data_IF_623264054886
#
_entry.id   IF_623264054886
#
_cell.length_a   1.000
_cell.length_b   1.000
_cell.length_c   1.000
_cell.angle_alpha   90.00
_cell.angle_beta   90.00
_cell.angle_gamma   90.00
#
_symmetry.space_group_name_H-M   'P 1'
#
loop_
_entity.id
_entity.type
_entity.pdbx_description
1 polymer ?
#
# COMPACT_ATOMS: atom_id res chain seq x y z
N UNK A 1 -39.92 -2.08 2.19
CA UNK A 1 -38.82 -2.30 1.43
C UNK A 1 -38.73 -1.39 0.50
N UNK A 2 -37.14 -0.85 0.96
CA UNK A 2 -36.13 0.28 0.58
C UNK A 2 -34.83 -0.77 0.14
N UNK A 3 -35.01 -0.74 -0.99
CA UNK A 3 -33.13 -1.12 -1.31
C UNK A 3 -32.55 -0.38 -1.07
N UNK A 4 -31.25 -1.31 -0.61
CA UNK A 4 -30.08 -0.59 -0.59
C UNK A 4 -29.03 -0.55 -1.09
N UNK A 5 -28.23 0.67 -1.66
CA UNK A 5 -27.75 0.77 -2.87
C UNK A 5 -26.28 0.21 -2.31
N UNK A 6 -25.84 -0.47 -2.97
CA UNK A 6 -24.29 -1.18 -2.70
C UNK A 6 -23.55 0.23 -2.98
N UNK A 7 -23.06 1.09 -2.51
CA UNK A 7 -21.98 1.71 -3.40
C UNK A 7 -20.57 0.71 -3.32
N UNK A 8 -20.44 0.31 -4.51
CA UNK A 8 -19.11 0.17 -4.66
C UNK A 8 -18.30 1.04 -4.92
N UNK A 9 -17.23 1.02 -3.60
CA UNK A 9 -16.09 1.97 -4.14
C UNK A 9 -15.21 1.63 -5.63
N UNK A 10 -16.02 2.05 -7.23
CA UNK A 10 -15.00 2.53 -8.03
C UNK A 10 -13.96 2.87 -7.36
N UNK A 11 -12.74 2.45 -7.92
CA UNK A 11 -11.50 2.33 -7.99
C UNK A 11 -11.70 2.98 -9.51
N UNK A 12 -10.66 4.23 -9.66
CA UNK A 12 -10.55 4.47 -10.89
C UNK A 12 -9.75 3.55 -11.68
N UNK A 13 -9.64 2.77 -12.67
CA UNK A 13 -9.62 1.57 -13.58
C UNK A 13 -8.26 2.63 -14.58
N UNK A 14 -7.32 2.90 -14.15
CA UNK A 14 -6.08 3.86 -14.65
C UNK A 14 -5.45 2.60 -16.25
N UNK A 15 -6.48 2.86 -17.40
CA UNK A 15 -6.23 2.69 -18.44
C UNK A 15 -5.05 3.15 -19.06
N UNK A 16 -3.99 2.86 -18.54
CA UNK A 16 -2.60 3.42 -19.20
C UNK A 16 -2.83 2.44 -20.71
N UNK A 17 -3.20 3.80 -21.43
CA UNK A 17 -3.53 3.56 -22.70
C UNK A 17 -1.53 4.49 -23.40
N UNK A 18 -1.16 3.03 -23.60
CA UNK A 18 -0.10 3.18 -24.39
C UNK A 18 -0.35 4.05 -26.07
N UNK A 19 -0.34 5.19 -25.62
CA UNK A 19 0.44 6.17 -27.29
C UNK A 19 2.22 6.27 -27.23
N UNK A 20 2.70 5.02 -28.18
CA UNK A 20 3.60 5.93 -28.29
C UNK A 20 4.15 6.33 -30.08
N UNK A 21 4.32 7.30 -30.07
CA UNK A 21 4.91 8.31 -30.99
C UNK A 21 6.50 8.51 -31.40
N UNK A 22 6.93 7.76 -32.19
CA UNK A 22 8.19 7.91 -32.52
C UNK A 22 8.30 8.93 -33.50
N UNK A 23 9.40 9.49 -33.58
CA UNK A 23 10.03 10.48 -34.66
C UNK A 23 10.84 11.21 -34.57
N UNK A 24 12.31 10.80 -34.86
CA UNK A 24 13.44 11.30 -35.91
C UNK A 24 13.57 13.73 -36.05
N UNK A 25 14.43 13.86 -36.30
CA UNK A 25 15.75 13.80 -36.36
C UNK A 25 16.32 15.11 -36.01
N UNK A 26 18.15 15.09 -35.99
CA UNK A 26 19.08 15.59 -36.66
C UNK A 26 19.40 17.19 -36.03
N UNK A 27 20.56 17.66 -35.67
CA UNK A 27 21.52 18.38 -35.64
C UNK A 27 22.76 18.46 -35.26
N UNK A 28 23.53 18.27 -36.37
CA UNK A 28 24.66 18.75 -36.15
C UNK A 28 26.16 18.45 -35.26
N UNK A 29 27.37 17.77 -35.74
CA UNK A 29 28.58 17.80 -36.05
C UNK A 29 29.36 19.40 -35.38
N UNK A 30 29.94 19.60 -34.67
CA UNK A 30 31.14 20.61 -34.63
C UNK A 30 32.53 19.93 -33.90
N UNK A 31 33.12 20.41 -34.61
CA UNK A 31 34.62 19.68 -34.49
C UNK A 31 35.30 19.85 -32.74
N UNK A 32 36.74 18.92 -32.68
CA UNK A 32 37.22 18.46 -31.91
C UNK A 32 38.22 20.02 -31.33
N UNK A 33 38.76 19.95 -30.05
CA UNK A 33 39.97 20.34 -29.75
C UNK A 33 40.08 19.37 -28.17
N UNK A 34 41.58 19.40 -28.27
CA UNK A 34 41.90 18.14 -26.99
C UNK A 34 42.04 19.03 -25.68
N UNK A 35 41.80 18.44 -24.84
CA UNK A 35 42.18 18.12 -23.52
C UNK A 35 42.74 19.47 -22.32
N UNK A 36 41.88 19.02 -21.33
CA UNK A 36 43.55 18.61 -20.40
C UNK A 36 42.84 17.16 -19.50
N UNK A 37 43.55 16.36 -19.10
CA UNK A 37 43.44 15.03 -18.28
C UNK A 37 42.32 14.86 -17.29
N UNK A 38 41.26 15.11 -17.79
CA UNK A 38 40.35 14.65 -16.45
C UNK A 38 40.64 13.33 -16.01
N UNK A 39 41.24 13.26 -15.07
CA UNK A 39 41.34 12.12 -13.66
C UNK A 39 39.99 11.64 -13.71
N UNK A 40 39.48 10.69 -14.83
CA UNK A 40 38.56 9.46 -14.58
C UNK A 40 38.61 8.90 -13.41
N UNK A 41 37.60 9.81 -12.32
CA UNK A 41 37.14 8.67 -11.30
C UNK A 41 36.20 7.72 -12.06
N UNK A 42 36.79 6.48 -11.78
CA UNK A 42 36.20 5.25 -11.27
C UNK A 42 34.63 5.43 -11.43
N UNK A 43 33.62 5.15 -12.37
CA UNK A 43 32.76 5.26 -11.63
C UNK A 43 32.82 3.83 -10.39
N UNK A 44 31.69 4.92 -9.30
CA UNK A 44 31.44 4.13 -8.30
C UNK A 44 31.03 3.02 -8.97
N UNK A 45 31.48 1.40 -8.78
CA UNK A 45 30.82 0.59 -8.95
C UNK A 45 29.71 0.22 -8.18
N UNK A 46 28.28 0.63 -8.66
CA UNK A 46 26.88 0.76 -8.50
C UNK A 46 26.72 -0.73 -8.06
N UNK A 47 26.42 -1.09 -6.82
CA UNK A 47 26.15 -2.76 -6.23
C UNK A 47 25.18 -3.38 -6.97
N UNK A 48 25.43 -4.10 -7.42
CA UNK A 48 24.43 -4.89 -8.00
C UNK A 48 23.34 -4.91 -7.47
N UNK A 49 22.15 -4.53 -7.47
CA UNK A 49 21.13 -4.79 -6.97
C UNK A 49 20.42 -6.53 -7.26
N UNK A 50 20.15 -7.47 -6.67
CA UNK A 50 19.69 -8.17 -7.01
C UNK A 50 19.31 -9.23 -5.41
N UNK A 51 17.92 -9.66 -5.86
CA UNK A 51 17.20 -10.90 -5.62
C UNK A 51 16.31 -11.45 -6.02
N UNK A 52 15.92 -12.63 -5.26
CA UNK A 52 14.92 -13.72 -5.92
C UNK A 52 13.53 -13.27 -5.77
N UNK A 53 12.90 -13.17 -6.90
CA UNK A 53 11.38 -12.55 -7.18
C UNK A 53 10.53 -13.48 -6.31
N UNK A 54 10.62 -14.35 -5.80
CA UNK A 54 9.87 -15.35 -4.91
C UNK A 54 9.92 -14.98 -3.79
N UNK A 55 11.18 -14.30 -2.96
CA UNK A 55 11.14 -14.00 -1.97
C UNK A 55 11.39 -12.50 -2.28
N UNK A 56 10.87 -11.67 -2.73
CA UNK A 56 10.38 -10.31 -2.50
C UNK A 56 9.28 -10.32 -2.41
N UNK A 57 8.40 -11.81 -3.26
CA UNK A 57 6.87 -11.40 -3.51
C UNK A 57 5.95 -11.42 -1.80
N UNK A 58 7.33 -12.96 -1.02
CA UNK A 58 6.89 -13.12 0.42
C UNK A 58 6.99 -12.26 1.27
N UNK A 59 7.59 -11.30 1.27
CA UNK A 59 8.34 -10.31 1.80
C UNK A 59 7.36 -9.23 1.60
N UNK A 60 6.98 -8.55 0.78
CA UNK A 60 5.86 -7.56 0.71
C UNK A 60 4.48 -7.73 0.84
N UNK A 61 3.88 -9.46 0.53
CA UNK A 61 2.94 -9.98 1.02
C UNK A 61 2.64 -9.58 2.84
N UNK A 62 3.73 -9.92 3.60
CA UNK A 62 3.75 -9.98 5.25
C UNK A 62 4.05 -8.63 5.46
N UNK A 63 5.10 -7.25 4.73
CA UNK A 63 5.02 -6.26 4.93
C UNK A 63 3.39 -5.53 4.70
N UNK A 64 2.77 -6.00 3.84
CA UNK A 64 1.25 -5.30 3.25
C UNK A 64 0.72 -5.80 4.14
N UNK A 65 0.78 -6.74 5.24
CA UNK A 65 -0.70 -7.57 6.02
C UNK A 65 -1.47 -6.53 7.21
N UNK A 66 -0.60 -5.86 7.43
CA UNK A 66 -1.19 -4.45 8.43
C UNK A 66 -1.51 -3.80 8.07
N UNK A 67 -1.63 -3.40 6.68
CA UNK A 67 -1.94 -2.10 6.44
C UNK A 67 -3.64 -2.48 5.59
N UNK A 68 -3.37 -3.69 4.83
CA UNK A 68 -4.88 -4.28 4.17
C UNK A 68 -5.60 -4.82 5.27
N UNK A 69 -5.18 -5.46 6.42
CA UNK A 69 -6.06 -6.08 7.25
C UNK A 69 -6.70 -4.81 7.97
N UNK A 70 -5.98 -3.67 8.49
CA UNK A 70 -6.31 -2.59 9.08
C UNK A 70 -7.80 -1.94 8.40
N UNK A 71 -7.25 -1.90 7.06
CA UNK A 71 -8.21 -1.32 6.36
C UNK A 71 -9.54 -1.20 6.25
N UNK A 72 -9.71 -3.12 5.68
CA UNK A 72 -10.80 -3.80 5.58
C UNK A 72 -11.16 -4.26 7.05
N UNK A 73 -10.89 -4.15 7.67
CA UNK A 73 -11.67 -4.50 9.45
C UNK A 73 -12.07 -3.27 9.57
N UNK A 74 -10.98 -1.93 9.75
CA UNK A 74 -11.86 -1.06 10.48
C UNK A 74 -12.97 -0.22 9.27
N UNK A 75 -12.47 -0.28 8.02
CA UNK A 75 -13.63 0.09 6.64
C UNK A 75 -15.35 -1.04 7.88
N UNK A 76 -15.39 -2.46 7.43
CA UNK A 76 -16.38 -2.81 7.90
C UNK A 76 -17.31 -2.66 9.12
N UNK A 77 -15.95 -2.50 10.35
CA UNK A 77 -16.52 -2.46 11.34
C UNK A 77 -17.18 -0.84 11.68
N UNK A 78 -15.99 0.14 11.06
CA UNK A 78 -16.43 1.89 10.90
C UNK A 78 -17.64 1.87 9.97
N UNK A 79 -18.13 1.30 9.40
CA UNK A 79 -19.66 1.11 8.23
C UNK A 79 -21.00 0.65 9.56
N UNK A 80 -20.82 0.01 10.62
CA UNK A 80 -21.67 -0.20 11.38
C UNK A 80 -22.26 0.72 12.74
N UNK A 81 -20.94 1.77 12.83
CA UNK A 81 -20.74 3.00 13.75
C UNK A 81 -22.03 4.05 13.31
N UNK A 82 -22.87 3.62 14.14
CA UNK A 82 -24.29 4.49 13.46
C UNK A 82 -24.10 5.86 15.15
N UNK A 83 -24.76 7.15 14.95
CA UNK A 83 -24.97 7.79 16.09
C UNK A 83 -26.42 7.12 16.99
N UNK A 84 -26.87 6.94 16.36
CA UNK A 84 -28.05 6.29 17.60
C UNK A 84 -28.18 4.49 17.33
N UNK A 85 -27.37 3.88 17.83
CA UNK A 85 -27.16 2.42 17.74
C UNK A 85 -28.05 1.99 19.02
N UNK A 86 -28.43 1.04 18.88
CA UNK A 86 -29.08 0.45 19.85
C UNK A 86 -28.29 -0.29 21.08
N UNK A 87 -28.23 -0.59 22.67
CA UNK A 87 -27.44 -1.88 23.06
C UNK A 87 -26.69 -3.10 22.78
N UNK A 88 -27.50 -3.69 21.56
CA UNK A 88 -27.47 -4.88 21.32
C UNK A 88 -26.32 -4.43 20.44
N UNK A 89 -26.37 -3.58 19.27
CA UNK A 89 -25.27 -3.34 17.94
C UNK A 89 -24.40 -2.67 18.60
N UNK A 90 -24.60 -2.11 19.69
CA UNK A 90 -23.48 -1.46 20.56
C UNK A 90 -22.45 -2.76 20.74
N UNK A 91 -23.13 -3.26 21.85
CA UNK A 91 -22.25 -4.39 22.17
C UNK A 91 -21.49 -5.46 21.21
N UNK A 92 -22.47 -5.83 19.96
CA UNK A 92 -21.88 -6.60 19.27
C UNK A 92 -21.03 -5.78 18.15
N UNK A 93 -20.67 -4.79 18.18
CA UNK A 93 -19.70 -3.78 17.42
C UNK A 93 -18.25 -3.81 18.06
N UNK A 94 -18.77 -3.56 19.71
CA UNK A 94 -17.50 -3.45 20.35
C UNK A 94 -16.73 -4.99 20.39
N UNK A 95 -17.26 -6.04 20.16
CA UNK A 95 -16.93 -6.96 20.86
C UNK A 95 -16.09 -7.71 18.93
N UNK A 96 -16.23 -7.22 18.09
CA UNK A 96 -15.78 -7.43 16.81
C UNK A 96 -14.69 -6.25 17.09
N UNK A 97 -14.95 -5.27 17.27
CA UNK A 97 -13.67 -4.21 17.84
C UNK A 97 -12.59 -4.63 18.28
N UNK A 98 -12.80 -5.07 19.73
CA UNK A 98 -11.72 -6.42 20.49
C UNK A 98 -11.19 -7.56 20.12
N UNK A 99 -11.84 -8.24 19.55
CA UNK A 99 -11.81 -9.36 18.65
C UNK A 99 -10.40 -8.90 17.59
N UNK A 100 -11.28 -8.26 16.45
CA UNK A 100 -10.39 -7.73 15.01
C UNK A 100 -9.18 -6.75 15.25
N UNK A 101 -9.86 -5.98 15.99
CA UNK A 101 -8.55 -4.64 15.96
C UNK A 101 -7.67 -4.66 17.24
N UNK A 102 -8.23 -5.48 18.30
CA UNK A 102 -6.75 -5.57 18.98
C UNK A 102 -6.42 -7.11 19.51
N UNK A 103 -7.37 -8.08 19.47
CA UNK A 103 -6.45 -9.10 20.06
C UNK A 103 -6.01 -10.07 18.57
N UNK A 104 -6.65 -9.89 17.15
CA UNK A 104 -5.75 -10.58 16.43
C UNK A 104 -5.06 -9.48 15.89
N UNK A 105 -4.96 -8.13 15.56
CA UNK A 105 -4.09 -7.27 15.29
C UNK A 105 -2.66 -7.66 16.00
N UNK A 106 -2.20 -8.19 16.93
CA UNK A 106 -1.27 -8.21 17.32
C UNK A 106 -0.44 -8.77 16.82
N UNK A 107 -1.32 -10.00 16.42
CA UNK A 107 -0.09 -11.38 15.51
C UNK A 107 0.13 -10.35 13.98
N UNK A 108 -0.84 -9.94 13.31
CA UNK A 108 -0.55 -9.42 12.14
C UNK A 108 0.40 -8.36 12.36
N UNK A 109 0.21 -7.50 13.31
CA UNK A 109 1.17 -6.27 13.06
C UNK A 109 2.80 -7.03 13.70
N UNK A 110 2.86 -8.06 13.94
CA UNK A 110 4.30 -9.14 14.22
C UNK A 110 4.51 -9.21 12.51
N UNK A 111 3.75 -9.58 12.20
CA UNK A 111 4.12 -10.85 10.74
C UNK A 111 4.23 -8.96 9.76
N UNK A 112 3.87 -7.91 10.03
CA UNK A 112 4.08 -6.64 8.75
C UNK A 112 5.25 -6.31 9.33
N UNK A 113 5.50 -5.98 10.85
CA UNK A 113 7.06 -5.68 11.08
C UNK A 113 7.77 -6.73 10.84
N UNK A 114 7.71 -7.95 10.65
CA UNK A 114 9.14 -8.86 10.58
C UNK A 114 8.86 -9.06 9.10
N UNK A 115 8.36 -8.81 8.03
CA UNK A 115 8.18 -8.45 6.28
C UNK A 115 8.68 -6.93 6.25
N UNK A 116 8.53 -6.23 6.82
CA UNK A 116 8.95 -4.57 6.75
C UNK A 116 10.74 -4.87 7.19
N UNK A 117 11.44 -5.44 7.95
CA UNK A 117 12.70 -6.09 8.43
C UNK A 117 13.40 -6.76 7.50
N UNK A 118 12.21 -7.94 6.83
CA UNK A 118 13.30 -8.70 5.76
C UNK A 118 13.61 -7.56 4.51
N UNK A 119 12.39 -6.53 4.32
CA UNK A 119 12.38 -5.93 2.98
C UNK A 119 13.82 -5.02 2.86
N UNK A 120 14.15 -4.70 4.36
CA UNK A 120 14.98 -3.78 4.43
C UNK A 120 16.58 -4.64 4.18
N UNK A 121 16.40 -6.25 4.54
CA UNK A 121 17.41 -7.05 4.27
C UNK A 121 17.73 -7.45 2.60
N UNK A 122 17.03 -7.13 2.59
CA UNK A 122 16.08 -7.88 0.57
C UNK A 122 17.72 -7.06 -0.33
N UNK A 123 18.09 -6.36 0.51
CA UNK A 123 18.93 -5.25 -0.53
C UNK A 123 18.60 -4.71 -2.06
N UNK A 124 17.17 -4.50 -1.81
CA UNK A 124 16.62 -3.29 -2.58
C UNK A 124 17.31 -1.76 -2.73
N UNK A 125 17.23 -1.03 -3.98
CA UNK A 125 17.43 0.14 -4.29
C UNK A 125 16.96 0.45 -2.69
N UNK A 126 18.00 1.77 -2.13
CA UNK A 126 17.75 2.45 -0.84
C UNK A 126 16.94 3.92 -1.38
N UNK A 127 17.26 4.57 -2.82
CA UNK A 127 16.21 5.50 -2.63
C UNK A 127 14.68 5.11 -2.75
N UNK A 128 14.25 4.02 -3.35
CA UNK A 128 13.27 3.27 -3.68
C UNK A 128 12.65 2.75 -2.70
N UNK A 129 13.49 2.29 -1.46
CA UNK A 129 13.19 1.55 -0.31
C UNK A 129 13.12 2.85 0.78
N UNK A 130 13.31 3.94 0.72
CA UNK A 130 12.99 5.11 1.42
C UNK A 130 12.02 5.70 1.11
N UNK A 131 11.56 5.85 -0.45
CA UNK A 131 10.25 6.42 -0.96
C UNK A 131 9.22 5.58 -0.78
N UNK A 132 9.49 4.11 -0.42
CA UNK A 132 8.28 2.97 -0.42
C UNK A 132 8.26 3.47 1.25
N UNK A 133 8.54 3.08 2.54
CA UNK A 133 8.90 3.80 3.83
C UNK A 133 8.18 4.94 3.85
N UNK A 134 8.43 5.89 3.28
CA UNK A 134 7.46 6.92 3.22
C UNK A 134 5.91 7.26 3.05
N UNK A 135 5.91 6.18 1.59
CA UNK A 135 4.18 5.74 1.67
C UNK A 135 3.45 4.74 2.16
N UNK A 136 4.33 4.36 3.24
CA UNK A 136 3.87 2.99 3.54
C UNK A 136 3.60 3.55 5.21
N UNK A 137 4.55 3.99 5.62
CA UNK A 137 4.06 5.08 6.74
C UNK A 137 2.81 5.36 6.90
N UNK A 138 2.40 6.65 5.98
CA UNK A 138 1.03 7.17 5.87
C UNK A 138 0.19 6.39 5.31
N UNK A 139 0.00 5.32 5.03
CA UNK A 139 -1.11 4.32 4.37
C UNK A 139 -0.83 3.93 6.22
N UNK A 140 -0.43 2.99 6.17
CA UNK A 140 -0.32 2.52 8.13
C UNK A 140 -0.82 2.91 9.16
N UNK A 141 -0.05 4.52 9.34
CA UNK A 141 -0.52 5.64 10.21
C UNK A 141 -1.85 6.01 10.07
N UNK A 142 -2.65 6.31 8.85
CA UNK A 142 -3.82 6.55 8.32
C UNK A 142 -5.33 5.27 8.75
N UNK A 143 -4.72 4.33 8.40
CA UNK A 143 -5.30 3.13 9.06
C UNK A 143 -5.22 2.84 10.50
N UNK A 144 -4.20 3.02 11.01
CA UNK A 144 -3.98 3.39 12.30
C UNK A 144 -4.72 3.74 13.29
N UNK A 145 -5.01 5.23 12.81
CA UNK A 145 -5.51 6.46 13.19
C UNK A 145 -7.13 6.07 13.66
N UNK A 146 -7.56 5.39 11.94
CA UNK A 146 -8.99 4.75 12.13
C UNK A 146 -8.95 3.57 13.45
N UNK A 147 -8.23 2.77 13.28
CA UNK A 147 -8.54 1.93 14.51
C UNK A 147 -8.26 2.25 15.77
N UNK A 148 -7.70 3.47 15.82
CA UNK A 148 -7.33 3.89 17.04
C UNK A 148 -8.86 4.58 17.79
N UNK A 149 -9.63 5.45 16.48
CA UNK A 149 -10.94 6.19 16.90
C UNK A 149 -12.08 5.15 17.16
N UNK A 150 -12.00 3.67 16.53
CA UNK A 150 -13.02 2.62 16.65
C UNK A 150 -12.61 2.47 18.10
N UNK A 151 -12.13 1.99 18.39
CA UNK A 151 -11.10 1.30 19.55
C UNK A 151 -11.99 2.45 21.46
N UNK A 152 -11.84 3.53 20.90
CA UNK A 152 -12.78 4.21 21.50
C UNK A 152 -14.29 4.35 21.87
N UNK A 153 -14.58 3.52 20.70
CA UNK A 153 -16.42 3.35 21.07
C UNK A 153 -16.83 2.95 22.45
N UNK A 154 -18.11 3.55 22.78
CA UNK A 154 -18.72 3.15 24.43
C UNK A 154 -20.14 3.39 23.86
N UNK A 155 -21.01 2.93 24.86
CA UNK A 155 -21.92 2.87 24.57
C UNK A 155 -22.91 4.05 24.75
N UNK A 156 -22.67 5.00 24.74
CA UNK A 156 -22.74 6.37 24.77
C UNK A 156 -22.08 7.72 23.21
N UNK A 157 -21.05 6.94 22.90
CA UNK A 157 -20.17 8.35 22.11
C UNK A 157 -19.90 7.61 20.38
N UNK A 158 -21.33 6.84 20.02
CA UNK A 158 -21.64 6.68 18.96
C UNK A 158 -21.22 7.93 17.34
N UNK A 159 -22.11 8.65 17.81
CA UNK A 159 -21.69 9.75 16.95
C UNK A 159 -20.58 10.90 16.76
N UNK A 160 -19.67 10.90 18.11
CA UNK A 160 -18.32 11.03 18.30
C UNK A 160 -17.77 10.51 17.90
N UNK A 161 -17.58 9.38 17.41
CA UNK A 161 -16.86 8.17 16.91
C UNK A 161 -16.90 7.69 15.53
N UNK A 162 -18.39 8.22 15.02
CA UNK A 162 -18.18 8.31 13.35
C UNK A 162 -18.14 9.82 13.14
N UNK A 163 -18.24 10.92 13.66
CA UNK A 163 -17.75 11.81 13.40
C UNK A 163 -15.95 11.98 12.79
N UNK A 164 -15.44 11.26 13.95
CA UNK A 164 -14.11 11.37 13.88
C UNK A 164 -13.26 10.68 12.83
N UNK A 165 -14.44 9.67 12.43
CA UNK A 165 -13.92 8.59 11.42
C UNK A 165 -13.88 9.63 9.83
N UNK A 166 -15.44 9.87 9.95
CA UNK A 166 -15.47 10.64 8.73
C UNK A 166 -14.07 12.05 8.44
N UNK A 167 -13.88 12.32 9.14
CA UNK A 167 -12.78 13.09 9.38
C UNK A 167 -11.21 12.76 9.58
N UNK A 168 -11.01 11.08 9.67
CA UNK A 168 -9.42 10.34 9.55
C UNK A 168 -8.56 10.67 8.68
N UNK A 169 -9.20 11.07 7.65
CA UNK A 169 -7.99 10.77 6.68
C UNK A 169 -8.53 11.68 5.49
N UNK A 170 -7.72 12.21 4.48
CA UNK A 170 -7.70 13.09 3.23
C UNK A 170 -7.54 11.86 1.99
N UNK A 171 -9.31 11.62 1.87
CA UNK A 171 -9.31 10.33 0.64
C UNK A 171 -8.57 10.09 -0.29
N UNK A 172 -8.29 11.17 -0.87
CA UNK A 172 -7.68 11.64 -2.26
C UNK A 172 -5.90 11.18 -1.77
N UNK A 173 -5.79 11.83 -1.02
CA UNK A 173 -3.88 11.56 -0.68
C UNK A 173 -3.78 9.99 -0.32
N UNK A 174 -4.66 9.41 0.61
CA UNK A 174 -4.96 7.95 0.55
C UNK A 174 -4.35 7.33 -0.04
N UNK A 175 -5.69 6.97 -1.73
CA UNK A 175 -5.48 6.58 -2.65
C UNK A 175 -3.97 6.66 -3.50
N UNK A 176 -3.98 7.79 -3.34
CA UNK A 176 -2.45 8.14 -4.39
C UNK A 176 -0.74 7.35 -3.41
N UNK A 177 -1.08 7.69 -2.17
CA UNK A 177 -0.14 6.96 -1.19
C UNK A 177 0.28 5.27 -1.27
N UNK A 178 -1.68 4.83 -1.46
CA UNK A 178 -1.59 3.09 -1.81
C UNK A 178 -1.27 2.78 -3.19
N UNK A 179 -1.63 4.07 -3.99
CA UNK A 179 -0.96 3.58 -5.64
C UNK A 179 0.07 3.43 -5.74
N UNK A 180 0.97 4.52 -5.23
CA UNK A 180 2.41 5.38 -4.95
C UNK A 180 3.35 3.55 -4.73
N UNK A 181 3.35 2.85 -3.76
CA UNK A 181 3.29 1.63 -2.87
C UNK A 181 3.67 0.61 -4.01
N UNK A 182 2.22 0.56 -4.88
CA UNK A 182 2.10 -0.37 -5.88
C UNK A 182 3.57 -0.44 -7.13
N UNK A 183 3.40 0.75 -7.42
CA UNK A 183 4.68 1.25 -8.30
C UNK A 183 5.67 0.98 -7.93
N UNK A 184 6.10 1.29 -6.58
CA UNK A 184 7.80 1.37 -6.10
C UNK A 184 7.98 -0.08 -5.77
N UNK A 185 6.48 -0.65 -5.57
CA UNK A 185 7.32 -2.20 -5.95
C UNK A 185 7.45 -2.85 -6.87
N UNK A 186 7.00 -2.51 -7.99
CA UNK A 186 7.17 -2.59 -9.53
C UNK A 186 8.42 -2.34 -9.60
N UNK A 187 8.55 -0.77 -9.49
CA UNK A 187 9.95 -0.47 -9.64
C UNK A 187 11.26 -1.23 -8.74
N UNK A 188 10.91 -1.82 -7.91
CA UNK A 188 12.46 -2.68 -7.08
C UNK A 188 12.46 -3.54 -8.11
N UNK A 189 11.39 -4.28 -8.34
CA UNK A 189 11.53 -5.76 -9.05
C UNK A 189 12.36 -5.13 -10.09
N UNK A 190 11.93 -4.11 -11.11
CA UNK A 190 12.55 -3.99 -12.21
C UNK A 190 14.55 -3.39 -12.19
N UNK A 191 14.56 -2.71 -11.50
CA UNK A 191 15.66 -2.41 -10.72
C UNK A 191 16.60 -3.73 -9.93
N UNK A 192 16.14 -4.78 -10.11
CA UNK A 192 16.78 -6.03 -9.65
C UNK A 192 16.98 -7.21 -10.89
N UNK A 193 16.57 -6.12 -12.12
CA UNK A 193 16.91 -7.15 -13.25
C UNK A 193 15.68 -7.92 -14.20
N UNK A 194 14.33 -7.73 -13.32
CA UNK A 194 13.00 -8.44 -14.14
C UNK A 194 12.28 -7.40 -15.21
N UNK A 195 11.77 -7.99 -15.95
CA UNK A 195 11.16 -7.57 -17.12
C UNK A 195 10.33 -6.58 -15.93
N UNK A 196 9.61 -6.04 -16.60
CA UNK A 196 8.59 -4.82 -16.09
C UNK A 196 7.02 -5.39 -16.09
N UNK A 197 6.86 -6.66 -17.10
CA UNK A 197 5.59 -7.19 -17.45
C UNK A 197 5.50 -8.77 -15.90
N UNK A 198 6.45 -8.63 -15.90
CA UNK A 198 6.74 -10.18 -14.50
C UNK A 198 6.78 -9.49 -13.19
N UNK A 199 7.30 -8.21 -13.53
CA UNK A 199 7.67 -7.42 -12.18
C UNK A 199 5.79 -7.07 -11.73
N UNK A 200 5.21 -6.57 -12.53
CA UNK A 200 3.42 -6.34 -12.57
C UNK A 200 3.09 -7.55 -12.04
N UNK A 201 3.13 -8.73 -12.63
CA UNK A 201 2.34 -10.15 -12.75
C UNK A 201 2.82 -10.60 -10.96
N UNK A 202 3.88 -10.31 -10.54
CA UNK A 202 4.34 -10.72 -9.90
C UNK A 202 3.61 -9.82 -8.09
N UNK A 203 3.79 -8.42 -8.17
CA UNK A 203 3.16 -7.49 -7.46
C UNK A 203 1.46 -7.92 -7.49
N UNK A 204 0.58 -7.78 -9.09
CA UNK A 204 -0.37 -8.41 -8.76
C UNK A 204 -0.76 -9.25 -8.32
N UNK A 205 -0.40 -10.69 -8.25
CA UNK A 205 -0.54 -11.97 -7.51
C UNK A 205 0.03 -11.65 -5.54
N UNK A 206 0.94 -11.10 -5.43
CA UNK A 206 1.02 -10.21 -3.67
C UNK A 206 -0.15 -10.31 -3.58
N UNK A 207 -0.80 -9.06 -3.83
CA UNK A 207 -1.92 -8.46 -3.63
C UNK A 207 -3.05 -9.19 -3.69
N UNK A 208 -3.30 -9.97 -4.95
CA UNK A 208 -4.24 -10.81 -5.07
C UNK A 208 -4.63 -12.00 -3.46
N UNK A 209 -3.37 -12.31 -3.05
CA UNK A 209 -3.23 -13.14 -2.36
C UNK A 209 -3.08 -12.34 -0.85
N UNK A 210 -2.51 -11.28 -0.67
CA UNK A 210 -2.73 -10.47 0.52
C UNK A 210 -4.61 -10.28 1.60
N UNK A 211 -5.06 -9.53 -0.11
CA UNK A 211 -6.06 -9.59 0.35
C UNK A 211 -7.59 -10.39 0.26
N UNK A 212 -7.23 -11.80 -0.28
CA UNK A 212 -7.61 -12.67 0.22
C UNK A 212 -7.65 -13.76 1.64
N UNK A 213 -6.09 -13.06 1.84
CA UNK A 213 -6.18 -13.26 3.60
C UNK A 213 -6.46 -12.96 4.68
N UNK A 214 -6.29 -11.32 4.24
CA UNK A 214 -6.36 -9.83 5.17
C UNK A 214 -7.66 -8.90 4.66
N UNK A 215 -7.64 -8.91 3.42
CA UNK A 215 -8.52 -8.01 2.99
C UNK A 215 -10.21 -8.34 2.33
N UNK A 216 -10.70 -8.14 1.27
CA UNK A 216 -11.79 -8.07 0.91
C UNK A 216 -11.48 -8.65 -0.78
N UNK A 217 -11.69 -9.53 -0.42
CA UNK A 217 -11.57 -10.22 -2.38
C UNK A 217 -12.15 -9.28 -3.41
N UNK A 218 -13.13 -9.33 -3.04
CA UNK A 218 -14.02 -8.01 -4.01
C UNK A 218 -13.39 -6.79 -4.54
N UNK A 219 -12.73 -6.29 -3.95
CA UNK A 219 -11.90 -5.34 -4.03
C UNK A 219 -11.20 -5.27 -4.79
N UNK A 220 -10.71 -6.48 -5.06
CA UNK A 220 -9.86 -6.87 -6.52
C UNK A 220 -10.20 -7.01 -7.88
N UNK A 221 -11.94 -7.05 -7.93
CA UNK A 221 -12.82 -7.09 -8.88
C UNK A 221 -13.22 -6.27 -9.76
N UNK A 222 -12.78 -4.55 -9.33
CA UNK A 222 -13.04 -3.29 -9.87
C UNK A 222 -11.85 -2.87 -11.00
#
# INVERSE_FOLDING_TARGET
MKKGIMVAILVPSLVLSLAGCGGESANKKVESKEKPAVAHKKPKKEKEISFALADFKQVIEKASAEFVYLDNMAGNIGYNIQADMNSDTYGFVQELSNEFLDKRYVTIHKVSTEGMQELNNLGVDPDLLKDYKEAYQYVLDTVQKQRAIILTLDGTNGKEVRTQLDQAFDQPTYIENSQKLTLLEIEMAVKAGYKREEAREAVQEVKEKVMKEYGDPTDLES
#
